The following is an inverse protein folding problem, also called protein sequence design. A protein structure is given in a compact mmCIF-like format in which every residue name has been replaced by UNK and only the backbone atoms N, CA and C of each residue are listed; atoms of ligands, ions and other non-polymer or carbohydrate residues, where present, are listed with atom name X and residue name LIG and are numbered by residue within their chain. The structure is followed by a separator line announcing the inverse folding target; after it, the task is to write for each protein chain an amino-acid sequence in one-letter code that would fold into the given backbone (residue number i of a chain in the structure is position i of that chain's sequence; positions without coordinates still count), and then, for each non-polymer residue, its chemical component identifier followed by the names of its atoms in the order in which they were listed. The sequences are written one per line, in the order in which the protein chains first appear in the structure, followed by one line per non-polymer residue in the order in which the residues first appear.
data_IF_659617647486
#
_entry.id   IF_659617647486
#
_cell.length_a   1.000
_cell.length_b   1.000
_cell.length_c   1.000
_cell.angle_alpha   90.00
_cell.angle_beta   90.00
_cell.angle_gamma   90.00
#
_symmetry.space_group_name_H-M   'P 1'
#
loop_
_entity.id
_entity.type
_entity.pdbx_description
1 polymer ?
#
# COMPACT_ATOMS: atom_id res chain seq x y z
N UNK A 1 36.00 -34.03 28.24
CA UNK A 1 35.82 -35.48 29.25
C UNK A 1 34.77 -35.54 29.94
N UNK A 2 33.50 -35.84 29.22
CA UNK A 2 33.15 -37.29 29.48
C UNK A 2 32.96 -37.57 30.48
N UNK A 3 31.48 -38.34 31.23
CA UNK A 3 30.37 -38.33 30.04
C UNK A 3 29.42 -39.17 31.36
N UNK A 4 28.40 -39.18 30.58
CA UNK A 4 27.33 -40.73 30.82
C UNK A 4 26.79 -40.82 32.42
N UNK A 5 25.48 -40.76 32.52
CA UNK A 5 24.16 -41.64 32.67
C UNK A 5 24.40 -43.19 32.85
N UNK A 6 23.70 -43.26 34.21
CA UNK A 6 23.26 -44.53 34.37
C UNK A 6 22.39 -44.69 35.71
N UNK A 7 21.38 -45.37 35.17
CA UNK A 7 19.93 -45.98 36.42
C UNK A 7 20.46 -47.63 36.27
N UNK A 8 20.09 -48.26 37.64
CA UNK A 8 19.39 -49.10 37.45
C UNK A 8 17.99 -49.42 38.73
N UNK A 9 16.71 -49.33 38.69
CA UNK A 9 16.23 -51.04 38.39
C UNK A 9 15.94 -51.36 39.86
N UNK A 10 14.81 -52.30 40.05
CA UNK A 10 14.12 -53.17 40.91
C UNK A 10 12.60 -53.19 41.23
N UNK A 11 11.60 -53.71 40.90
CA UNK A 11 10.96 -54.77 41.32
C UNK A 11 9.88 -54.39 42.34
N UNK A 12 8.04 -54.38 42.84
CA UNK A 12 7.68 -55.34 43.27
C UNK A 12 6.18 -55.44 43.14
N UNK A 13 5.60 -56.69 42.47
CA UNK A 13 4.69 -57.55 42.88
C UNK A 13 3.12 -57.15 43.16
N UNK A 14 2.08 -57.71 42.21
CA UNK A 14 1.13 -58.26 42.75
C UNK A 14 -0.02 -58.20 42.00
N UNK A 15 -0.75 -59.69 41.73
CA UNK A 15 -1.71 -60.56 40.92
C UNK A 15 -2.68 -59.37 40.51
N UNK A 16 -3.66 -60.27 39.51
CA UNK A 16 -4.12 -61.81 38.98
C UNK A 16 -5.42 -61.77 38.66
N UNK A 17 -6.19 -62.08 37.59
CA UNK A 17 -7.27 -63.40 37.39
C UNK A 17 -8.46 -62.24 35.91
N UNK A 18 -8.04 -62.38 35.11
CA UNK A 18 -9.46 -62.70 34.42
C UNK A 18 -10.46 -63.93 34.42
N UNK A 19 -11.43 -64.34 34.26
CA UNK A 19 -12.26 -64.69 32.87
C UNK A 19 -13.05 -64.40 31.76
N UNK A 20 -13.39 -64.72 30.56
CA UNK A 20 -14.58 -64.13 29.90
C UNK A 20 -15.54 -65.67 29.92
N UNK A 21 -16.72 -64.95 29.43
CA UNK A 21 -17.58 -66.13 28.25
C UNK A 21 -18.80 -65.42 28.03
N UNK A 22 -18.80 -65.95 26.29
CA UNK A 22 -19.85 -65.67 25.20
C UNK A 22 -21.17 -66.03 25.33
N UNK A 23 -22.33 -65.66 24.13
CA UNK A 23 -22.88 -66.39 24.17
C UNK A 23 -24.13 -65.02 23.44
N UNK A 24 -24.54 -64.92 22.24
CA UNK A 24 -25.67 -65.44 21.51
C UNK A 24 -27.16 -64.85 21.50
N UNK A 25 -27.79 -65.02 20.51
CA UNK A 25 -27.86 -64.95 18.84
C UNK A 25 -29.46 -64.36 18.18
N UNK A 26 -29.18 -63.66 17.37
CA UNK A 26 -30.63 -63.63 16.59
C UNK A 26 -31.61 -62.45 16.88
N UNK A 27 -32.03 -62.05 15.41
CA UNK A 27 -33.16 -61.59 14.54
C UNK A 27 -32.73 -60.75 13.14
N UNK A 28 -32.81 -60.83 12.00
CA UNK A 28 -33.10 -60.35 10.30
C UNK A 28 -34.43 -59.18 11.12
N UNK A 29 -34.46 -59.05 10.40
CA UNK A 29 -35.60 -57.78 9.27
C UNK A 29 -35.60 -56.44 9.41
N UNK A 30 -35.45 -55.87 7.47
CA UNK A 30 -36.40 -54.89 7.07
C UNK A 30 -35.80 -53.81 7.49
N UNK A 31 -35.34 -52.62 6.53
CA UNK A 31 -35.07 -51.32 5.92
C UNK A 31 -35.37 -51.56 4.75
N UNK A 32 -36.73 -51.14 3.67
CA UNK A 32 -35.98 -50.15 3.17
C UNK A 32 -36.77 -48.40 3.06
N UNK A 33 -36.15 -47.78 2.71
CA UNK A 33 -36.60 -46.59 1.76
C UNK A 33 -37.04 -45.21 2.95
N UNK A 34 -35.78 -44.14 3.12
CA UNK A 34 -36.23 -42.83 3.60
C UNK A 34 -35.21 -42.75 2.56
N UNK A 35 -34.89 -42.15 1.27
CA UNK A 35 -34.06 -41.65 0.15
C UNK A 35 -34.52 -41.19 -0.59
N UNK A 36 -35.62 -40.19 -0.62
CA UNK A 36 -36.33 -39.56 -1.70
C UNK A 36 -36.60 -37.88 -1.28
N UNK A 37 -36.26 -37.43 0.38
CA UNK A 37 -36.48 -36.14 0.37
C UNK A 37 -35.52 -35.00 1.27
N UNK A 38 -34.02 -34.99 0.32
CA UNK A 38 -33.06 -34.55 0.95
C UNK A 38 -32.25 -33.87 -0.18
N UNK A 39 -32.50 -33.78 -1.47
CA UNK A 39 -31.74 -33.81 -2.26
C UNK A 39 -32.50 -32.03 -3.12
N UNK A 40 -33.54 -32.16 -2.82
CA UNK A 40 -34.14 -30.50 -3.07
C UNK A 40 -33.51 -29.21 -2.73
N UNK A 41 -33.79 -29.57 -1.18
CA UNK A 41 -33.21 -27.94 0.13
C UNK A 41 -31.41 -28.06 -0.53
N UNK A 42 -31.24 -28.65 -0.64
CA UNK A 42 -29.30 -28.57 -0.78
C UNK A 42 -29.15 -27.94 -1.96
N UNK A 43 -29.87 -27.42 -3.25
CA UNK A 43 -29.08 -27.16 -3.96
C UNK A 43 -29.79 -25.46 -4.30
N UNK A 44 -30.81 -25.01 -3.02
CA UNK A 44 -31.27 -23.84 -3.28
C UNK A 44 -30.24 -22.87 -1.79
N UNK A 45 -30.21 -23.59 -1.19
CA UNK A 45 -29.22 -23.07 0.06
C UNK A 45 -27.73 -23.16 -0.45
N UNK A 46 -27.08 -23.89 -1.30
CA UNK A 46 -25.73 -23.73 -1.79
C UNK A 46 -25.41 -22.20 -2.40
N UNK A 47 -26.46 -21.74 -3.46
CA UNK A 47 -26.77 -20.75 -4.27
C UNK A 47 -26.26 -19.46 -4.01
N UNK A 48 -26.87 -19.20 -2.57
CA UNK A 48 -26.77 -17.76 -1.95
C UNK A 48 -25.83 -17.94 -0.95
N UNK A 49 -24.45 -18.35 -1.01
CA UNK A 49 -23.35 -18.28 0.07
C UNK A 49 -22.47 -17.85 -0.44
N UNK A 50 -22.02 -17.18 -1.80
CA UNK A 50 -21.04 -17.11 -2.79
C UNK A 50 -20.50 -15.99 -2.43
N UNK A 51 -21.21 -14.76 -2.32
CA UNK A 51 -21.42 -13.33 -1.96
C UNK A 51 -20.97 -12.38 -1.48
N UNK A 52 -19.97 -12.29 -0.54
CA UNK A 52 -19.48 -11.29 0.46
C UNK A 52 -17.93 -11.84 0.22
N UNK A 53 -17.35 -12.60 -0.40
CA UNK A 53 -15.35 -13.19 0.08
C UNK A 53 -14.89 -11.52 -0.07
N UNK A 54 -14.90 -11.02 -0.72
CA UNK A 54 -14.05 -9.75 -1.04
C UNK A 54 -14.95 -8.77 -2.18
N UNK A 55 -15.73 -8.59 -1.34
CA UNK A 55 -16.50 -6.89 -1.84
C UNK A 55 -15.85 -5.44 -2.06
N UNK A 56 -15.21 -5.44 -0.59
CA UNK A 56 -14.02 -4.26 -0.89
C UNK A 56 -12.79 -4.27 -1.57
N UNK A 57 -12.64 -5.90 -1.88
CA UNK A 57 -10.96 -5.69 -3.27
C UNK A 57 -11.81 -5.55 -4.55
N UNK A 58 -12.73 -5.95 -4.80
CA UNK A 58 -13.88 -5.33 -6.08
C UNK A 58 -13.85 -4.34 -6.35
N UNK A 59 -14.51 -3.81 -5.10
CA UNK A 59 -14.74 -1.87 -4.87
C UNK A 59 -13.33 -1.03 -5.61
N UNK A 60 -12.29 -1.55 -4.88
CA UNK A 60 -10.69 -1.12 -5.05
C UNK A 60 -10.94 -1.09 -6.36
N UNK A 61 -10.85 -1.97 -7.30
CA UNK A 61 -10.53 -2.18 -8.51
C UNK A 61 -10.97 -1.58 -9.20
N UNK A 62 -12.50 -1.46 -8.95
CA UNK A 62 -13.51 -0.83 -9.52
C UNK A 62 -13.37 0.55 -9.64
N UNK A 63 -12.70 1.05 -8.54
CA UNK A 63 -12.59 2.76 -8.57
C UNK A 63 -10.86 2.88 -9.41
N UNK A 64 -10.02 1.92 -9.45
CA UNK A 64 -8.74 2.08 -9.66
C UNK A 64 -9.11 2.20 -11.07
N UNK A 65 -10.03 0.93 -11.84
CA UNK A 65 -10.30 1.11 -13.61
C UNK A 65 -10.69 2.31 -13.95
N UNK A 66 -11.93 2.76 -13.06
CA UNK A 66 -12.69 4.47 -13.21
C UNK A 66 -11.57 5.56 -13.63
N UNK A 67 -10.96 5.58 -12.08
CA UNK A 67 -9.67 6.39 -12.58
C UNK A 67 -8.89 6.56 -13.80
N UNK A 68 -8.55 5.44 -13.69
CA UNK A 68 -7.73 5.18 -15.11
C UNK A 68 -8.50 5.44 -16.40
N UNK A 69 -9.46 5.11 -16.33
CA UNK A 69 -10.39 5.10 -17.62
C UNK A 69 -10.56 6.49 -17.61
N UNK A 70 -11.07 7.40 -17.18
CA UNK A 70 -11.36 9.33 -17.13
C UNK A 70 -9.95 9.55 -17.20
N UNK A 71 -8.79 9.27 -16.76
CA UNK A 71 -7.60 9.68 -17.32
C UNK A 71 -6.74 9.35 -18.78
N UNK A 72 -7.49 8.24 -18.93
CA UNK A 72 -6.98 7.94 -20.67
C UNK A 72 -8.09 8.75 -21.46
N UNK A 73 -9.12 9.12 -21.16
CA UNK A 73 -9.97 9.16 -21.81
C UNK A 73 -9.72 10.86 -22.01
N UNK A 74 -9.50 11.56 -21.10
CA UNK A 74 -8.97 12.94 -20.67
C UNK A 74 -7.99 13.84 -21.66
N UNK A 75 -7.16 12.58 -20.63
CA UNK A 75 -5.87 13.25 -21.52
C UNK A 75 -4.53 11.69 -22.10
N UNK A 76 -5.22 11.39 -23.54
CA UNK A 76 -4.95 9.86 -24.19
C UNK A 76 -3.12 10.14 -24.43
N UNK A 77 -2.64 11.07 -24.80
CA UNK A 77 -1.37 11.44 -25.18
C UNK A 77 -0.41 11.27 -24.14
N UNK A 78 -0.22 11.81 -22.77
CA UNK A 78 -0.24 11.84 -21.37
C UNK A 78 -0.19 10.41 -21.41
N UNK A 79 -0.96 10.09 -21.11
CA UNK A 79 -1.59 8.75 -20.71
C UNK A 79 -0.53 7.53 -21.18
N UNK A 80 -1.01 7.37 -22.46
CA UNK A 80 -0.08 6.15 -23.45
C UNK A 80 1.17 6.52 -23.15
N UNK A 81 1.76 7.85 -23.30
CA UNK A 81 3.35 8.22 -23.16
C UNK A 81 3.80 7.37 -21.55
N UNK A 82 3.05 8.00 -20.82
CA UNK A 82 3.25 7.45 -19.24
C UNK A 82 3.62 5.70 -19.28
N UNK A 83 1.99 5.32 -19.29
CA UNK A 83 2.20 3.67 -19.86
C UNK A 83 3.48 3.13 -20.35
N UNK A 84 3.79 3.64 -21.42
CA UNK A 84 5.34 2.93 -22.65
C UNK A 84 6.15 3.01 -21.41
N UNK A 85 6.44 4.42 -20.70
CA UNK A 85 7.26 4.52 -20.19
C UNK A 85 7.19 3.62 -18.92
N UNK A 86 6.39 3.63 -18.42
CA UNK A 86 6.39 2.39 -17.04
C UNK A 86 6.78 0.84 -17.71
N UNK A 87 5.84 0.20 -18.66
CA UNK A 87 5.99 -0.86 -19.48
C UNK A 87 7.72 -0.93 -19.43
N UNK A 88 8.37 -0.01 -20.29
CA UNK A 88 9.20 -0.55 -20.61
C UNK A 88 10.78 -0.56 -19.69
N UNK A 89 10.54 0.49 -19.27
CA UNK A 89 12.38 1.04 -18.49
C UNK A 89 12.18 0.63 -17.20
N UNK A 90 11.06 0.50 -16.64
CA UNK A 90 11.10 0.65 -14.90
C UNK A 90 10.58 -0.59 -13.92
N UNK A 91 9.83 -1.15 -14.95
CA UNK A 91 8.32 -2.00 -13.74
C UNK A 91 8.65 -3.19 -14.79
N UNK A 92 8.93 -3.79 -15.78
CA UNK A 92 9.49 -5.25 -16.05
C UNK A 92 10.83 -5.74 -15.40
N UNK A 93 11.62 -5.23 -15.01
CA UNK A 93 13.12 -5.45 -14.14
C UNK A 93 12.53 -5.13 -13.00
N UNK A 94 12.23 -3.75 -11.98
CA UNK A 94 12.03 -3.53 -10.57
C UNK A 94 11.53 -4.50 -10.19
N UNK A 95 10.20 -5.05 -10.47
CA UNK A 95 9.09 -5.61 -10.26
C UNK A 95 9.77 -6.88 -10.00
N UNK A 96 9.74 -8.03 -10.77
CA UNK A 96 9.92 -9.06 -11.15
C UNK A 96 10.87 -8.79 -9.83
N UNK A 97 12.50 -8.31 -10.11
CA UNK A 97 13.38 -8.74 -8.91
C UNK A 97 13.16 -8.24 -7.33
N UNK A 98 12.26 -7.61 -7.28
CA UNK A 98 11.29 -7.57 -5.66
C UNK A 98 10.79 -8.15 -5.54
N UNK A 99 10.11 -8.74 -6.45
CA UNK A 99 9.46 -9.70 -6.23
C UNK A 99 9.70 -11.16 -5.84
N UNK A 100 10.95 -11.48 -6.34
CA UNK A 100 12.18 -12.41 -6.37
C UNK A 100 12.36 -12.17 -5.02
N UNK A 101 13.40 -11.01 -4.77
CA UNK A 101 14.17 -11.20 -3.62
C UNK A 101 13.24 -10.53 -2.48
N UNK A 102 12.05 -10.56 -2.52
CA UNK A 102 10.72 -10.35 -1.05
C UNK A 102 10.42 -12.13 -1.04
N UNK A 103 9.60 -12.55 -1.61
CA UNK A 103 9.26 -13.83 -1.91
C UNK A 103 10.34 -15.31 -1.38
N UNK A 104 11.89 -15.33 -1.94
CA UNK A 104 12.45 -15.72 -1.54
C UNK A 104 13.12 -15.38 -0.06
N UNK A 105 12.95 -14.19 0.14
CA UNK A 105 13.45 -13.49 1.35
C UNK A 105 12.00 -14.31 2.63
N UNK A 106 11.33 -13.92 2.46
CA UNK A 106 9.79 -14.48 3.05
C UNK A 106 10.04 -15.71 3.61
N UNK A 107 10.55 -16.25 2.37
CA UNK A 107 10.55 -18.35 2.27
C UNK A 107 11.77 -18.90 3.53
N UNK A 108 12.57 -18.18 3.29
CA UNK A 108 13.94 -18.08 4.10
C UNK A 108 13.40 -18.24 5.34
N UNK A 109 12.76 -16.76 5.91
CA UNK A 109 12.51 -16.73 7.36
C UNK A 109 11.06 -16.95 7.37
N UNK A 110 10.05 -17.12 6.88
CA UNK A 110 9.10 -17.49 7.30
C UNK A 110 8.87 -19.37 7.08
N UNK A 111 10.28 -20.16 6.59
CA UNK A 111 9.73 -21.34 6.52
C UNK A 111 11.35 -22.03 6.18
N UNK A 112 12.07 -21.74 7.20
CA UNK A 112 13.67 -22.52 6.73
C UNK A 112 13.66 -23.33 6.46
N UNK A 113 13.16 -24.50 7.25
CA UNK A 113 12.99 -25.53 6.64
C UNK A 113 12.28 -26.46 5.84
N UNK A 114 11.50 -25.50 4.81
CA UNK A 114 11.04 -25.73 3.39
C UNK A 114 10.36 -24.67 2.68
N UNK A 115 11.54 -23.75 2.55
CA UNK A 115 11.26 -22.37 1.75
C UNK A 115 10.62 -22.41 0.33
N UNK A 116 10.97 -23.75 -0.48
CA UNK A 116 10.59 -24.11 -1.45
C UNK A 116 9.28 -24.19 -1.43
N UNK A 117 8.52 -25.29 -0.88
CA UNK A 117 6.99 -25.77 -0.34
C UNK A 117 6.09 -24.53 -0.22
N UNK A 118 6.86 -23.60 0.64
CA UNK A 118 6.13 -21.98 1.09
C UNK A 118 6.00 -21.34 -0.24
N UNK A 119 7.23 -21.40 -1.04
CA UNK A 119 6.81 -20.60 -2.36
C UNK A 119 6.07 -21.19 -3.46
N UNK A 120 6.03 -22.92 -3.57
CA UNK A 120 5.05 -22.95 -4.21
C UNK A 120 3.55 -23.02 -3.96
N UNK A 121 3.38 -23.06 -2.29
CA UNK A 121 1.76 -22.69 -1.69
C UNK A 121 1.61 -21.40 -2.09
N UNK A 122 2.57 -20.03 -1.83
CA UNK A 122 2.05 -19.06 -1.68
C UNK A 122 1.92 -18.81 -3.03
N UNK A 123 2.58 -19.26 -4.32
CA UNK A 123 2.52 -19.04 -5.83
C UNK A 123 0.67 -19.23 -6.33
N UNK A 124 0.98 -20.50 -5.65
CA UNK A 124 -0.06 -21.47 -6.30
C UNK A 124 -1.49 -20.19 -5.22
N UNK A 125 -1.52 -19.88 -4.20
CA UNK A 125 -2.67 -19.58 -3.68
C UNK A 125 -3.29 -18.22 -3.87
N UNK A 126 -2.07 -17.55 -4.23
CA UNK A 126 -1.81 -15.70 -4.14
C UNK A 126 -1.40 -15.05 -5.33
N UNK A 127 -0.62 -15.69 -6.45
CA UNK A 127 -0.56 -15.15 -7.42
C UNK A 127 -1.46 -14.52 -8.34
N UNK A 128 -2.59 -15.27 -8.45
CA UNK A 128 -3.51 -14.80 -9.48
C UNK A 128 -4.04 -13.32 -9.00
N UNK A 129 -4.45 -13.27 -7.86
CA UNK A 129 -4.81 -12.20 -6.88
C UNK A 129 -3.93 -11.44 -6.76
N UNK A 130 -2.21 -11.39 -6.69
CA UNK A 130 -1.46 -10.24 -6.65
C UNK A 130 -1.23 -10.01 -8.54
N UNK A 131 -1.58 -11.01 -9.28
CA UNK A 131 -1.06 -10.47 -10.81
C UNK A 131 -2.14 -9.57 -10.66
N UNK A 132 -3.68 -8.97 -10.66
CA UNK A 132 -4.39 -8.30 -11.03
C UNK A 132 -4.29 -7.57 -9.99
N UNK A 133 -3.34 -7.23 -8.69
CA UNK A 133 -3.15 -5.99 -7.91
C UNK A 133 -2.11 -5.58 -9.18
N UNK A 134 -0.67 -6.00 -8.73
CA UNK A 134 0.13 -5.31 -10.09
C UNK A 134 -0.39 -4.90 -11.13
N UNK A 135 -0.87 -5.79 -11.91
CA UNK A 135 -1.53 -4.98 -13.40
C UNK A 135 -2.59 -3.42 -13.18
N UNK A 136 -3.60 -3.78 -11.83
CA UNK A 136 -3.98 -2.29 -12.09
C UNK A 136 -3.54 -1.45 -11.42
N UNK A 137 -2.33 -1.56 -10.22
CA UNK A 137 -1.08 -0.68 -9.83
C UNK A 137 -0.25 -0.29 -11.26
N UNK A 138 0.34 -0.52 -12.24
CA UNK A 138 1.00 -0.09 -13.34
C UNK A 138 0.00 0.66 -14.49
N UNK A 139 -1.34 0.25 -14.38
CA UNK A 139 -2.17 1.29 -15.59
C UNK A 139 -2.90 2.29 -14.45
N UNK A 140 -2.72 2.23 -13.04
CA UNK A 140 -3.50 3.11 -12.57
C UNK A 140 -1.92 4.81 -11.95
N UNK A 141 -0.78 4.11 -12.38
CA UNK A 141 0.38 4.59 -11.95
C UNK A 141 0.82 5.28 -13.09
N UNK A 142 0.27 4.63 -14.04
CA UNK A 142 0.68 5.57 -15.55
C UNK A 142 -1.03 6.84 -15.77
N UNK A 143 -1.63 6.44 -15.26
CA UNK A 143 -3.07 7.64 -15.09
C UNK A 143 -2.38 8.18 -13.81
N UNK A 144 -1.71 8.22 -13.14
CA UNK A 144 -1.25 9.10 -11.90
C UNK A 144 -0.25 10.22 -12.44
N UNK A 145 0.60 9.29 -13.13
CA UNK A 145 1.91 10.49 -13.72
C UNK A 145 1.09 11.06 -14.71
N UNK A 146 0.46 10.76 -15.82
CA UNK A 146 -0.34 11.67 -16.72
C UNK A 146 -1.17 12.63 -16.36
N UNK A 147 -1.38 12.20 -15.15
CA UNK A 147 -2.39 13.46 -14.33
C UNK A 147 -1.44 14.34 -13.71
N UNK A 148 -0.51 14.00 -13.03
CA UNK A 148 0.63 14.85 -12.03
C UNK A 148 1.23 15.83 -13.58
N UNK A 149 1.30 15.29 -14.67
CA UNK A 149 2.35 16.01 -15.08
C UNK A 149 0.92 17.53 -16.05
N UNK A 150 0.08 17.24 -16.45
CA UNK A 150 -1.45 17.68 -16.72
C UNK A 150 -1.88 18.95 -16.09
N UNK A 151 -1.61 18.71 -14.75
CA UNK A 151 -1.95 19.73 -13.61
C UNK A 151 -0.85 20.60 -13.62
N UNK A 152 0.26 20.33 -13.35
CA UNK A 152 1.25 21.07 -13.45
C UNK A 152 1.46 22.49 -14.50
N UNK A 153 0.84 22.03 -15.70
CA UNK A 153 0.45 22.97 -16.99
C UNK A 153 -0.51 23.46 -16.92
N UNK A 154 -1.47 22.70 -16.77
CA UNK A 154 -3.03 23.68 -16.65
C UNK A 154 -3.16 24.57 -15.27
N UNK A 155 -2.59 24.54 -14.46
CA UNK A 155 -2.72 24.94 -12.98
C UNK A 155 -1.32 25.53 -12.52
N UNK A 156 -1.95 27.07 -12.54
CA UNK A 156 -0.76 28.21 -12.13
C UNK A 156 0.18 27.12 -10.53
N UNK A 157 1.29 27.58 -10.06
CA UNK A 157 2.11 27.21 -8.92
C UNK A 157 1.70 28.43 -7.91
N UNK A 158 0.28 28.85 -7.83
CA UNK A 158 -0.14 29.94 -7.16
C UNK A 158 0.05 29.75 -5.18
N UNK A 159 0.00 28.54 -5.12
CA UNK A 159 0.31 28.14 -3.41
C UNK A 159 1.86 28.21 -2.92
N UNK A 160 2.75 28.54 -3.87
CA UNK A 160 4.38 28.90 -3.06
C UNK A 160 4.59 29.45 -2.30
N UNK A 161 4.13 30.83 -3.03
CA UNK A 161 4.33 31.85 -2.14
C UNK A 161 3.61 31.81 -0.71
N UNK A 162 2.47 31.63 -0.43
CA UNK A 162 1.28 30.72 0.53
C UNK A 162 2.62 30.08 1.74
N UNK A 163 2.88 28.79 1.11
CA UNK A 163 3.37 27.93 1.75
C UNK A 163 4.98 28.51 2.38
N UNK A 164 5.73 29.52 1.64
CA UNK A 164 7.00 29.95 2.03
C UNK A 164 6.92 30.71 2.70
N UNK A 165 5.68 31.27 3.12
CA UNK A 165 5.28 32.51 4.36
C UNK A 165 4.65 31.47 5.76
N UNK A 166 4.29 31.14 5.69
CA UNK A 166 3.11 29.56 6.39
C UNK A 166 4.70 28.68 7.14
N UNK A 167 5.12 28.42 5.93
CA UNK A 167 6.91 27.65 6.66
C UNK A 167 7.50 28.61 7.59
N UNK A 168 7.91 29.90 6.90
CA UNK A 168 8.72 30.82 7.95
C UNK A 168 8.17 31.09 8.80
N UNK A 169 6.88 31.41 9.25
CA UNK A 169 5.97 31.91 10.01
C UNK A 169 5.84 30.93 11.27
N UNK A 170 5.90 29.53 11.03
CA UNK A 170 5.50 28.19 11.71
C UNK A 170 6.88 28.33 12.36
N UNK A 171 8.06 28.19 11.74
CA UNK A 171 9.30 27.60 12.27
C UNK A 171 10.49 28.65 12.81
N UNK A 172 10.07 29.74 12.56
CA UNK A 172 10.69 31.47 13.10
C UNK A 172 12.34 31.18 11.69
N UNK A 173 11.85 30.75 10.76
CA UNK A 173 12.72 30.88 9.31
C UNK A 173 12.42 29.77 8.46
N UNK A 174 13.03 29.78 7.80
CA UNK A 174 12.73 29.14 6.27
C UNK A 174 13.69 27.26 7.08
N UNK A 175 12.41 26.71 6.90
CA UNK A 175 13.22 25.33 7.52
C UNK A 175 14.18 24.71 7.17
N UNK A 176 14.52 25.02 5.66
CA UNK A 176 15.71 23.90 5.17
C UNK A 176 16.93 24.82 5.37
N UNK A 177 16.93 25.99 6.05
CA UNK A 177 18.11 26.30 6.62
C UNK A 177 18.64 25.61 7.74
N UNK A 178 17.79 25.17 8.78
CA UNK A 178 18.09 24.52 10.31
C UNK A 178 18.16 23.02 9.41
N UNK A 179 17.56 22.35 8.80
CA UNK A 179 18.29 20.96 8.44
C UNK A 179 19.32 20.91 7.98
N UNK A 180 20.22 22.13 6.84
CA UNK A 180 21.12 22.08 6.19
C UNK A 180 22.06 22.46 7.55
N UNK A 181 22.11 22.63 8.47
CA UNK A 181 23.24 23.02 9.61
C UNK A 181 24.09 21.61 9.69
N UNK A 182 23.45 20.47 8.98
CA UNK A 182 23.88 18.74 9.11
C UNK A 182 24.75 18.94 7.83
N UNK A 183 25.69 19.68 6.89
CA UNK A 183 25.76 19.65 5.89
C UNK A 183 27.07 18.91 5.65
N UNK A 184 27.43 17.78 5.15
CA UNK A 184 28.59 16.95 4.71
C UNK A 184 28.53 16.33 3.92
N UNK A 185 29.61 16.37 2.94
CA UNK A 185 29.27 15.67 1.71
C UNK A 185 29.20 14.35 1.42
N UNK A 186 29.73 13.34 2.94
CA UNK A 186 28.99 11.91 2.87
C UNK A 186 27.73 11.93 3.63
N UNK A 187 27.23 12.88 4.69
CA UNK A 187 25.69 13.15 5.04
C UNK A 187 24.66 13.62 3.66
N UNK A 188 25.09 14.17 3.22
CA UNK A 188 24.34 14.48 1.49
C UNK A 188 23.94 13.37 1.30
N UNK A 189 25.41 12.51 0.58
CA UNK A 189 25.28 11.55 -0.28
C UNK A 189 24.55 10.03 -0.04
N UNK A 190 24.38 10.09 1.55
CA UNK A 190 23.81 9.04 2.31
C UNK A 190 21.98 9.61 1.89
N UNK A 191 21.62 10.45 2.32
CA UNK A 191 20.43 11.05 2.59
C UNK A 191 20.15 11.23 1.31
N UNK A 192 20.60 11.48 0.13
CA UNK A 192 20.29 11.29 -1.33
C UNK A 192 19.72 10.17 -1.35
N UNK A 193 20.34 8.77 -1.55
CA UNK A 193 20.26 7.59 -1.61
C UNK A 193 18.99 7.19 -0.75
N UNK A 194 19.18 7.55 0.50
CA UNK A 194 17.51 7.12 1.26
C UNK A 194 16.38 8.07 0.90
N UNK A 195 16.18 9.22 0.89
CA UNK A 195 15.22 10.07 0.28
C UNK A 195 15.02 9.89 -1.07
N UNK A 196 15.57 9.25 -2.09
CA UNK A 196 15.06 9.05 -3.25
C UNK A 196 15.31 7.65 -4.08
N UNK A 197 16.39 7.10 -3.85
CA UNK A 197 16.28 5.57 -4.39
C UNK A 197 15.65 4.40 -3.69
N UNK A 198 16.04 4.54 -2.05
CA UNK A 198 15.69 3.63 -1.32
C UNK A 198 13.73 3.72 -0.94
N UNK A 199 13.69 4.90 -0.89
CA UNK A 199 11.89 5.22 -1.29
C UNK A 199 11.08 4.37 -1.98
N UNK A 200 12.03 4.33 -3.39
CA UNK A 200 11.08 3.19 -4.63
C UNK A 200 10.92 1.87 -4.00
N UNK A 201 12.42 2.14 -3.58
CA UNK A 201 12.50 0.05 -2.89
C UNK A 201 11.21 -0.18 -1.64
N UNK A 202 11.65 -0.01 -1.12
CA UNK A 202 10.60 0.54 0.15
C UNK A 202 9.12 0.53 -0.01
N UNK A 203 8.58 1.84 -1.15
CA UNK A 203 7.04 1.68 -0.71
C UNK A 203 6.39 0.85 -2.28
N UNK A 204 7.47 0.39 -3.17
CA UNK A 204 7.43 -0.59 -3.85
C UNK A 204 7.21 -1.93 -3.73
N UNK A 205 7.88 -2.27 -2.87
CA UNK A 205 8.39 -3.10 -1.93
C UNK A 205 7.40 -3.83 -1.13
N UNK A 206 7.08 -2.77 -0.09
CA UNK A 206 6.45 -3.12 0.55
C UNK A 206 4.55 -3.27 -0.02
N UNK A 207 4.40 -2.42 -0.72
CA UNK A 207 3.36 -2.73 -1.90
C UNK A 207 3.16 -4.38 -2.73
N UNK A 208 4.31 -4.52 -3.07
CA UNK A 208 4.49 -6.27 -3.17
C UNK A 208 4.20 -7.24 -2.22
N UNK A 209 4.75 -6.64 -1.07
CA UNK A 209 4.62 -7.63 0.09
C UNK A 209 2.88 -8.11 0.20
N UNK A 210 2.52 -6.30 0.49
CA UNK A 210 0.95 -6.49 0.82
C UNK A 210 0.21 -7.65 0.03
N UNK A 211 0.39 -7.36 -1.62
CA UNK A 211 -0.40 -7.46 -3.07
C UNK A 211 -0.06 -9.45 -2.53
N UNK A 212 0.57 -9.81 -2.23
CA UNK A 212 0.58 -11.20 -1.31
C UNK A 212 0.37 -11.69 -0.30
N UNK A 213 -0.29 -10.59 0.80
CA UNK A 213 -0.67 -10.83 2.01
C UNK A 213 -2.06 -11.52 1.81
N UNK A 214 -2.02 -12.44 2.89
CA UNK A 214 -3.33 -13.48 3.04
C UNK A 214 -4.64 -12.45 3.81
N UNK A 215 -4.33 -11.96 4.65
CA UNK A 215 -4.66 -11.29 5.19
C UNK A 215 -5.67 -9.72 4.90
N UNK A 216 -6.57 -10.54 4.18
CA UNK A 216 -7.42 -9.74 3.31
C UNK A 216 -7.92 -8.03 3.74
N UNK A 217 -8.48 -7.98 5.33
CA UNK A 217 -8.88 -7.33 5.95
C UNK A 217 -7.64 -5.67 5.68
N UNK A 218 -6.45 -6.77 6.48
CA UNK A 218 -4.81 -5.08 5.87
C UNK A 218 -4.63 -5.06 5.21
N UNK A 219 -4.63 -6.27 4.18
CA UNK A 219 -4.18 -5.89 2.46
C UNK A 219 -5.34 -4.84 2.23
N UNK A 220 -6.82 -5.03 2.22
CA UNK A 220 -7.45 -4.33 1.17
C UNK A 220 -7.32 -2.51 2.02
N UNK A 221 -7.70 -2.62 3.56
CA UNK A 221 -7.02 -1.44 3.88
C UNK A 221 -6.17 -0.86 3.41
N UNK A 222 -4.60 -1.41 3.73
CA UNK A 222 -3.31 -0.34 2.78
C UNK A 222 -3.82 -0.12 1.09
N UNK A 223 -4.28 -1.06 0.21
CA UNK A 223 -4.76 -1.10 -1.09
C UNK A 223 -5.89 0.11 -1.68
N UNK A 224 -6.87 0.29 -0.33
CA UNK A 224 -7.75 1.38 -0.58
C UNK A 224 -6.91 2.85 -0.30
N UNK A 225 -6.32 2.58 1.09
CA UNK A 225 -5.55 3.46 0.94
C UNK A 225 -4.25 4.15 0.13
N UNK A 226 -3.79 3.47 -0.24
CA UNK A 226 -2.48 3.68 -1.53
C UNK A 226 -3.42 4.37 -2.39
N UNK A 227 -4.72 3.50 -3.14
CA UNK A 227 -5.26 4.51 -3.86
C UNK A 227 -5.80 5.66 -3.67
N UNK A 228 -6.33 5.81 -2.40
CA UNK A 228 -7.01 7.05 -1.64
C UNK A 228 -6.05 8.06 -1.73
N UNK A 229 -4.22 7.68 -1.54
CA UNK A 229 -3.40 8.83 -1.77
C UNK A 229 -3.24 9.28 -2.55
N UNK A 230 -3.34 8.03 -4.27
CA UNK A 230 -2.53 8.47 -5.31
C UNK A 230 -3.98 9.85 -6.14
N UNK A 231 -5.33 9.05 -5.89
CA UNK A 231 -6.35 9.83 -6.28
C UNK A 231 -6.75 11.53 -5.02
N UNK A 232 -6.42 11.25 -4.32
CA UNK A 232 -7.07 12.31 -3.41
C UNK A 232 -6.09 13.41 -3.16
N UNK A 233 -5.17 12.68 -2.59
CA UNK A 233 -3.68 13.63 -2.20
C UNK A 233 -3.08 14.11 -3.45
N UNK A 234 -3.02 13.11 -4.51
CA UNK A 234 -1.82 13.70 -5.51
C UNK A 234 -2.65 13.80 -6.81
N UNK A 235 -4.37 13.98 -6.63
CA UNK A 235 -4.76 14.38 -7.68
C UNK A 235 -5.46 16.15 -7.00
N UNK A 236 -6.61 15.53 -6.22
CA UNK A 236 -7.80 17.16 -5.47
C UNK A 236 -6.67 17.93 -4.55
N UNK A 237 -6.01 17.04 -3.54
CA UNK A 237 -5.20 18.60 -2.71
C UNK A 237 -4.31 18.76 -3.55
N UNK A 238 -3.31 18.27 -4.60
CA UNK A 238 -2.56 18.53 -5.42
C UNK A 238 -3.05 19.96 -6.21
N UNK A 239 -4.22 19.74 -6.83
CA UNK A 239 -4.82 20.86 -7.71
C UNK A 239 -4.86 22.08 -6.74
N UNK A 240 -5.66 21.83 -5.46
CA UNK A 240 -5.92 22.45 -4.50
C UNK A 240 -4.91 23.57 -4.38
N UNK A 241 -4.09 22.81 -3.80
CA UNK A 241 -2.45 23.84 -2.92
C UNK A 241 -1.66 23.95 -4.41
N UNK A 242 -2.24 24.16 -5.46
CA UNK A 242 -0.55 23.47 -6.59
C UNK A 242 0.23 24.43 -6.45
N UNK A 243 1.29 23.81 -5.72
CA UNK A 243 2.98 24.23 -6.00
C UNK A 243 3.78 23.61 -6.19
N UNK A 244 5.51 24.40 -6.81
CA UNK A 244 6.26 23.56 -7.30
C UNK A 244 7.32 23.38 -6.40
N UNK A 245 8.15 23.92 -5.00
CA UNK A 245 8.65 23.99 -4.12
C UNK A 245 9.48 24.70 -4.19
N UNK A 246 10.21 24.73 -2.98
CA UNK A 246 11.24 25.64 -2.44
C UNK A 246 12.68 25.47 -4.20
N UNK A 247 12.85 24.42 -4.48
CA UNK A 247 13.81 24.21 -5.45
C UNK A 247 13.36 24.77 -7.04
N UNK A 248 12.46 25.07 -7.43
CA UNK A 248 12.31 25.60 -8.29
C UNK A 248 11.39 27.16 -8.23
N UNK A 249 11.88 27.98 -7.37
CA UNK A 249 11.03 29.12 -6.92
C UNK A 249 12.14 30.28 -7.81
N UNK A 250 12.87 29.98 -7.88
CA UNK A 250 13.55 31.21 -8.82
C UNK A 250 13.31 31.15 -10.33
N UNK A 251 12.89 29.80 -10.63
CA UNK A 251 12.83 29.96 -12.07
C UNK A 251 11.11 30.18 -11.85
N UNK A 252 10.23 29.71 -11.23
CA UNK A 252 9.09 30.58 -11.59
C UNK A 252 8.54 32.05 -11.19
N UNK A 253 9.23 32.34 -10.00
CA UNK A 253 8.75 33.72 -9.67
C UNK A 253 10.25 35.05 -9.68
N UNK A 254 11.20 34.32 -10.08
CA UNK A 254 12.33 35.17 -10.39
C UNK A 254 12.93 35.98 -9.36
N UNK A 255 12.86 35.33 -8.14
CA UNK A 255 13.21 35.65 -7.22
C UNK A 255 14.51 35.22 -6.44
N UNK A 256 15.07 35.57 -5.21
CA UNK A 256 16.18 35.21 -5.08
C UNK A 256 15.48 34.55 -3.71
N UNK A 257 14.37 34.32 -3.16
CA UNK A 257 14.11 33.76 -1.87
C UNK A 257 14.75 32.53 -1.24
N UNK A 258 15.07 31.70 -2.30
CA UNK A 258 15.66 30.14 -2.09
C UNK A 258 17.15 30.52 -2.73
N UNK A 259 17.81 31.26 -3.04
CA UNK A 259 19.05 31.09 -3.84
C UNK A 259 19.93 30.32 -2.72
N UNK A 260 20.12 30.94 -1.03
CA UNK A 260 21.14 29.97 -0.77
C UNK A 260 20.92 28.19 -0.48
N UNK A 261 19.46 27.96 -0.71
CA UNK A 261 19.59 26.30 -1.11
C UNK A 261 20.20 25.92 -2.21
N UNK A 262 19.74 26.50 -3.16
CA UNK A 262 20.40 26.22 -4.84
C UNK A 262 22.02 26.28 -4.76
N UNK A 263 22.77 27.04 -3.86
CA UNK A 263 24.33 26.81 -3.85
C UNK A 263 24.64 25.88 -3.01
N UNK A 264 24.34 25.69 -1.64
CA UNK A 264 24.46 24.82 -0.93
C UNK A 264 23.80 23.67 -1.77
N UNK A 265 23.01 23.61 -2.52
CA UNK A 265 22.69 22.04 -3.07
C UNK A 265 24.03 21.67 -4.05
N UNK A 266 24.55 23.00 -4.36
CA UNK A 266 25.86 22.83 -5.44
C UNK A 266 27.15 22.41 -4.88
N UNK A 267 26.98 22.58 -3.84
CA UNK A 267 28.56 22.51 -3.27
C UNK A 267 28.48 20.97 -2.82
N UNK A 268 27.74 20.27 -2.98
CA UNK A 268 27.57 18.65 -2.31
C UNK A 268 27.52 17.81 -3.68
N UNK A 269 28.24 16.45 -3.50
CA UNK A 269 27.39 15.38 -4.21
C UNK A 269 26.13 15.00 -4.67
N UNK A 270 25.49 15.03 -3.54
CA UNK A 270 24.12 14.79 -3.21
C UNK A 270 22.82 15.41 -3.78
N UNK A 271 23.17 16.21 -3.33
CA UNK A 271 22.61 18.30 -3.81
C UNK A 271 22.95 18.30 -4.99
N UNK A 272 23.64 18.17 -5.82
CA UNK A 272 24.14 18.31 -7.37
C UNK A 272 22.90 17.07 -8.00
N UNK A 273 23.19 15.37 -7.66
CA UNK A 273 22.34 14.71 -8.49
C UNK A 273 20.39 15.26 -8.08
N UNK A 274 20.62 15.94 -6.92
CA UNK A 274 19.07 16.13 -6.98
C UNK A 274 18.97 17.64 -8.35
N UNK A 275 20.05 18.66 -8.25
CA UNK A 275 19.92 19.45 -8.91
C UNK A 275 19.53 19.35 -10.49
N UNK A 276 20.62 17.69 -10.80
CA UNK A 276 20.10 17.37 -12.26
C UNK A 276 18.30 16.55 -12.09
N UNK A 277 18.32 15.89 -11.36
CA UNK A 277 16.41 15.78 -11.08
C UNK A 277 15.83 16.97 -11.57
N UNK A 278 15.85 17.69 -10.77
CA UNK A 278 15.42 19.32 -10.95
C UNK A 278 15.82 19.99 -12.49
N UNK A 279 16.57 19.99 -13.21
CA UNK A 279 16.67 20.61 -14.13
C UNK A 279 15.72 19.21 -15.47
N UNK A 280 15.42 18.06 -15.26
CA UNK A 280 15.29 17.13 -16.32
C UNK A 280 13.88 17.67 -15.85
N UNK A 281 13.10 17.72 -14.46
CA UNK A 281 11.48 18.11 -14.57
C UNK A 281 11.48 19.10 -15.04
N UNK A 282 12.35 20.33 -15.05
CA UNK A 282 12.02 21.66 -15.52
C UNK A 282 11.96 21.44 -17.05
N UNK A 283 13.11 20.88 -17.39
CA UNK A 283 13.30 20.94 -18.97
C UNK A 283 11.65 20.23 -19.56
N UNK A 284 11.02 19.14 -19.31
CA UNK A 284 9.91 18.32 -19.39
C UNK A 284 8.58 19.19 -18.83
N UNK A 285 9.16 20.02 -17.83
CA UNK A 285 7.73 21.24 -18.02
C UNK A 285 7.69 22.45 -19.25
N UNK A 286 9.51 22.83 -19.31
CA UNK A 286 8.96 24.08 -20.21
C UNK A 286 8.98 23.59 -21.76
N UNK A 287 8.85 22.65 -22.22
CA UNK A 287 8.63 22.00 -22.95
C UNK A 287 8.15 21.40 -23.61
N UNK A 288 6.34 20.79 -22.59
CA UNK A 288 5.28 20.06 -22.72
C UNK A 288 5.59 18.76 -23.18
N UNK A 289 6.50 18.33 -22.26
CA UNK A 289 7.04 16.67 -22.96
C UNK A 289 6.44 15.79 -21.56
N UNK A 290 5.80 14.59 -22.00
CA UNK A 290 5.71 14.12 -20.51
C UNK A 290 6.83 12.56 -20.36
N UNK A 291 7.74 12.78 -19.59
CA UNK A 291 8.71 11.86 -19.33
C UNK A 291 7.98 11.13 -18.58
N UNK A 292 8.94 10.06 -18.11
CA UNK A 292 8.69 9.16 -16.40
C UNK A 292 8.79 10.07 -15.31
N UNK A 293 7.88 10.30 -14.60
CA UNK A 293 8.01 10.98 -13.26
C UNK A 293 8.07 12.61 -13.22
N UNK A 294 7.75 12.85 -14.16
CA UNK A 294 7.51 14.57 -15.09
C UNK A 294 6.07 14.91 -14.26
N UNK A 295 6.21 16.04 -14.09
CA UNK A 295 4.86 16.92 -13.22
C UNK A 295 5.37 17.49 -11.92
N UNK A 296 5.85 18.71 -12.71
CA UNK A 296 6.57 19.55 -11.00
C UNK A 296 5.27 19.87 -10.01
N UNK A 297 5.57 19.39 -8.94
CA UNK A 297 4.87 19.73 -7.79
C UNK A 297 5.24 19.25 -6.57
N UNK A 298 5.10 20.13 -5.32
CA UNK A 298 5.35 20.21 -3.61
C UNK A 298 4.06 19.38 -3.23
N UNK A 299 3.22 20.32 -2.69
CA UNK A 299 2.23 20.30 -2.10
C UNK A 299 0.85 18.96 -2.70
N UNK A 300 0.73 18.18 -1.79
CA UNK A 300 1.28 17.44 -0.72
C UNK A 300 2.31 16.43 -0.97
N UNK A 301 3.40 16.61 -0.35
CA UNK A 301 4.42 15.42 -0.42
C UNK A 301 3.73 13.99 -0.68
N UNK A 302 3.93 13.56 -1.61
CA UNK A 302 3.33 11.83 -1.71
C UNK A 302 4.54 10.81 -1.42
N UNK A 303 5.60 11.39 -1.48
CA UNK A 303 6.76 10.85 -0.12
C UNK A 303 6.99 10.72 0.84
N UNK A 304 5.99 11.18 1.70
CA UNK A 304 5.47 11.33 3.18
C UNK A 304 4.71 10.82 3.12
N UNK A 305 3.29 10.83 2.46
CA UNK A 305 2.33 10.34 2.14
C UNK A 305 1.82 8.78 2.50
N UNK A 306 2.79 8.14 0.80
CA UNK A 306 3.23 6.35 1.32
C UNK A 306 3.94 5.72 2.41
N UNK A 307 4.86 7.01 2.69
CA UNK A 307 5.61 6.57 3.88
C UNK A 307 5.03 6.54 5.21
N UNK A 308 4.24 7.38 5.50
CA UNK A 308 3.16 7.43 6.58
C UNK A 308 1.91 6.02 6.28
N UNK A 309 1.57 6.02 5.36
CA UNK A 309 1.28 4.59 4.96
C UNK A 309 2.12 3.28 5.44
N UNK A 310 2.98 3.51 4.44
CA UNK A 310 3.81 1.85 5.13
C UNK A 310 4.34 2.04 6.36
N UNK A 311 4.59 2.99 7.53
CA UNK A 311 4.32 2.88 8.78
C UNK A 311 2.95 2.74 9.32
N UNK A 312 2.23 2.63 9.16
CA UNK A 312 0.89 2.96 9.21
C UNK A 312 0.76 0.93 9.37
N UNK A 313 0.88 0.61 8.36
CA UNK A 313 0.90 -0.58 7.98
C UNK A 313 1.56 -1.66 8.18
N UNK A 314 2.77 -1.41 8.77
CA UNK A 314 3.98 -2.07 9.72
C UNK A 314 3.72 -2.02 10.96
N UNK A 315 3.21 -0.74 11.60
CA UNK A 315 2.51 -0.56 13.01
C UNK A 315 1.45 -1.66 13.31
N UNK A 316 0.54 -1.68 12.13
CA UNK A 316 -0.58 -3.07 12.26
C UNK A 316 -0.07 -4.05 12.18
N UNK A 317 1.28 -4.47 11.94
CA UNK A 317 1.42 -5.92 11.44
C UNK A 317 2.23 -6.40 12.79
N UNK A 318 3.42 -5.63 13.29
CA UNK A 318 3.88 -5.55 15.14
C UNK A 318 4.63 -4.38 15.04
N UNK A 319 4.74 -4.27 16.38
CA UNK A 319 4.69 -2.78 16.72
C UNK A 319 6.87 -2.43 16.41
N UNK A 320 7.97 -3.53 16.69
CA UNK A 320 8.72 -2.93 15.98
C UNK A 320 8.40 -3.02 15.03
N UNK A 321 8.30 -3.53 13.68
CA UNK A 321 8.04 -2.94 12.15
C UNK A 321 7.69 -1.33 12.16
N UNK A 322 6.65 -1.09 12.90
CA UNK A 322 6.15 0.12 13.13
C UNK A 322 7.20 1.39 13.96
N UNK A 323 7.91 0.77 14.84
CA UNK A 323 9.69 1.44 14.58
C UNK A 323 10.18 1.62 13.54
N UNK A 324 10.25 1.13 12.78
CA UNK A 324 11.54 1.21 11.37
C UNK A 324 10.53 1.75 10.39
N UNK A 325 9.53 1.71 10.27
CA UNK A 325 8.48 2.41 9.68
C UNK A 325 8.10 4.15 9.83
N UNK A 326 7.96 4.15 11.20
CA UNK A 326 8.26 5.68 11.47
C UNK A 326 9.65 6.31 11.32
N UNK A 327 10.77 5.85 11.93
CA UNK A 327 12.13 6.29 11.48
C UNK A 327 11.73 6.49 9.97
N UNK A 328 11.66 5.69 9.03
CA UNK A 328 11.80 5.97 7.88
C UNK A 328 11.13 7.22 7.60
N UNK A 329 9.90 7.35 8.16
CA UNK A 329 8.88 8.45 7.81
C UNK A 329 9.69 9.83 8.17
N UNK A 330 10.32 10.16 9.33
CA UNK A 330 11.13 10.91 9.77
C UNK A 330 12.38 11.60 8.66
N UNK A 331 13.05 10.21 8.37
CA UNK A 331 13.94 10.53 7.50
C UNK A 331 13.14 10.93 5.93
N UNK A 332 12.44 10.74 5.24
CA UNK A 332 12.13 11.30 3.97
C UNK A 332 11.43 12.79 4.30
N UNK A 333 10.33 12.80 5.50
CA UNK A 333 9.92 13.88 5.90
C UNK A 333 11.09 15.13 6.12
N UNK A 334 12.01 14.76 6.72
CA UNK A 334 13.38 15.48 6.54
C UNK A 334 13.98 15.91 5.51
N UNK A 335 14.17 14.96 4.68
CA UNK A 335 14.49 14.40 3.11
C UNK A 335 14.04 15.80 2.14
N UNK A 336 12.94 15.83 2.31
CA UNK A 336 11.78 16.45 1.66
C UNK A 336 11.66 17.74 1.58
N UNK A 337 13.02 18.26 3.10
CA UNK A 337 12.37 19.88 3.25
C UNK A 337 14.27 20.34 3.24
N UNK A 338 15.50 19.55 3.50
CA UNK A 338 16.49 19.42 2.90
C UNK A 338 17.14 19.73 1.85
N UNK A 339 16.10 18.95 0.66
CA UNK A 339 16.52 18.80 -0.63
C UNK A 339 15.93 20.06 -1.14
N UNK A 340 14.91 20.59 -0.36
CA UNK A 340 14.08 21.78 -1.03
C UNK A 340 12.83 21.28 -1.92
N UNK A 341 12.37 20.28 -2.10
CA UNK A 341 11.39 19.74 -3.03
C UNK A 341 10.13 19.99 -2.48
N UNK A 342 9.82 20.45 -1.27
CA UNK A 342 8.68 20.75 -0.64
C UNK A 342 8.56 21.44 0.54
N UNK A 343 7.40 22.46 1.09
CA UNK A 343 7.86 22.81 2.41
C UNK A 343 7.36 22.46 3.60
N UNK A 344 7.79 22.30 4.47
CA UNK A 344 7.48 21.34 5.62
C UNK A 344 5.44 21.40 6.02
N UNK A 345 4.74 22.13 5.41
CA UNK A 345 3.41 22.28 5.32
C UNK A 345 3.35 20.93 4.32
N UNK A 346 3.94 20.47 3.37
CA UNK A 346 3.21 19.79 2.44
C UNK A 346 3.39 18.65 3.87
N UNK A 347 4.49 18.10 4.25
CA UNK A 347 4.77 16.84 5.09
C UNK A 347 3.54 16.93 6.14
N UNK A 348 2.63 17.76 6.57
CA UNK A 348 1.92 18.15 7.85
C UNK A 348 0.60 17.09 6.95
N UNK A 349 0.48 18.02 5.78
CA UNK A 349 -0.78 18.11 4.90
C UNK A 349 -0.86 16.12 4.82
N UNK A 350 0.19 15.77 4.22
CA UNK A 350 0.26 14.77 3.68
C UNK A 350 0.08 13.89 4.56
N UNK A 351 0.73 13.64 5.73
CA UNK A 351 0.39 12.81 7.26
C UNK A 351 -0.79 12.89 7.86
N UNK A 352 -1.49 13.67 7.46
CA UNK A 352 -2.54 14.07 8.13
C UNK A 352 -3.86 13.71 7.21
N UNK A 353 -4.06 14.32 5.93
CA UNK A 353 -4.45 13.47 5.05
C UNK A 353 -4.05 11.93 4.85
N UNK A 354 -3.36 11.41 5.28
CA UNK A 354 -2.92 9.96 4.90
C UNK A 354 -3.08 9.16 6.30
N UNK A 355 -4.04 9.62 7.58
CA UNK A 355 -3.99 9.13 8.61
C UNK A 355 -5.62 9.59 8.72
N UNK A 356 -6.15 10.44 8.15
CA UNK A 356 -8.15 10.62 7.63
C UNK A 356 -8.15 9.00 6.37
N UNK A 357 -7.20 9.27 5.01
CA UNK A 357 -7.19 7.83 4.64
C UNK A 357 -7.34 6.81 5.03
N UNK A 358 -6.47 6.72 5.84
CA UNK A 358 -5.85 5.17 6.63
C UNK A 358 -7.86 4.82 7.18
N UNK A 359 -8.31 6.05 8.03
CA UNK A 359 -9.18 5.68 9.36
C UNK A 359 -10.01 5.28 8.27
N UNK A 360 -10.56 5.96 7.54
CA UNK A 360 -12.05 5.40 6.49
C UNK A 360 -11.44 4.50 6.08
N UNK A 361 -10.84 4.11 4.96
CA UNK A 361 -10.39 2.51 4.58
C UNK A 361 -10.84 1.51 5.84
N UNK A 362 -10.03 2.09 7.05
CA UNK A 362 -10.66 1.00 8.04
C UNK A 362 -11.43 0.72 8.34
N UNK A 363 -12.67 1.92 8.25
CA UNK A 363 -13.68 1.57 8.90
C UNK A 363 -14.73 1.11 7.72
N UNK A 364 -14.52 1.22 6.41
CA UNK A 364 -15.13 0.67 5.37
C UNK A 364 -14.98 -1.10 5.47
N UNK A 365 -13.56 -1.50 5.88
CA UNK A 365 -13.16 -2.86 5.59
C UNK A 365 -13.90 -3.65 6.71
N UNK A 366 -14.55 -2.57 8.07
CA UNK A 366 -15.01 -3.36 9.00
C UNK A 366 -16.69 -3.49 8.58
N UNK A 367 -17.42 -3.03 8.36
CA UNK A 367 -18.61 -2.20 7.72
C UNK A 367 -19.17 -3.46 7.22
N UNK A 368 -18.03 -3.85 6.05
CA UNK A 368 -18.40 -5.15 4.95
C UNK A 368 -18.69 -6.51 5.84
N UNK A 369 -18.16 -6.42 6.99
CA UNK A 369 -17.73 -7.72 8.10
C UNK A 369 -19.23 -7.60 8.73
N UNK A 370 -20.09 -6.64 8.95
CA UNK A 370 -20.88 -6.74 9.57
C UNK A 370 -22.03 -7.77 9.04
N UNK A 371 -22.51 -9.06 9.40
CA UNK A 371 -24.20 -9.44 8.44
C UNK A 371 -25.10 -8.68 8.51
N UNK A 372 -26.02 -8.69 7.69
CA UNK A 372 -27.24 -7.42 7.69
C UNK A 372 -28.33 -8.01 8.69
N UNK A 373 -27.93 -7.02 9.36
CA UNK A 373 -29.10 -7.00 10.47
C UNK A 373 -30.01 -7.74 10.50
N UNK A 374 -30.54 -9.08 11.13
CA UNK A 374 -31.91 -9.77 11.46
C UNK A 374 -33.17 -9.41 11.25
N UNK A 375 -32.91 -7.77 11.42
CA UNK A 375 -34.16 -6.59 11.61
C UNK A 375 -34.70 -6.44 10.28
N UNK A 376 -34.37 -7.15 9.04
CA UNK A 376 -35.01 -6.25 7.76
C UNK A 376 -35.71 -7.72 7.19
N UNK A 377 -35.09 -8.87 7.58
CA UNK A 377 -35.30 -10.49 6.74
C UNK A 377 -37.19 -10.87 7.30
N UNK A 378 -36.78 -10.08 8.68
CA UNK A 378 -38.75 -10.52 9.32
C UNK A 378 -39.68 -9.66 8.76
N UNK A 379 -39.53 -9.08 8.82
CA UNK A 379 -41.01 -8.02 7.75
C UNK A 379 -41.40 -8.73 6.26
N UNK A 380 -40.39 -9.31 5.51
CA UNK A 380 -41.21 -10.23 4.59
C UNK A 380 -41.53 -11.72 4.19
N UNK A 381 -41.04 -11.96 5.80
CA UNK A 381 -41.81 -13.37 5.84
C UNK A 381 -42.96 -13.45 7.32
N UNK A 382 -43.46 -12.49 7.32
CA UNK A 382 -44.70 -12.43 8.09
C UNK A 382 -46.12 -11.75 7.54
N UNK A 383 -45.84 -11.86 6.33
CA UNK A 383 -47.09 -11.26 5.66
C UNK A 383 -47.06 -12.10 4.03
N UNK A 384 -46.51 -13.24 4.29
CA UNK A 384 -47.12 -14.84 4.12
C UNK A 384 -47.61 -15.99 4.25
N UNK A 385 -48.26 -15.61 5.73
CA UNK A 385 -49.14 -16.38 6.23
C UNK A 385 -50.71 -15.94 6.31
N UNK A 386 -51.13 -15.19 5.99
CA UNK A 386 -52.01 -15.06 6.34
C UNK A 386 -53.38 -14.64 5.08
N UNK A 387 -52.70 -15.55 4.20
CA UNK A 387 -53.49 -15.98 2.84
C UNK A 387 -54.05 -17.56 2.65
N UNK A 388 -54.35 -18.40 3.38
CA UNK A 388 -54.71 -19.76 3.73
C UNK A 388 -55.27 -19.81 4.51
N UNK A 389 -56.76 -19.30 4.48
CA UNK A 389 -58.05 -19.92 4.89
C UNK A 389 -59.21 -19.07 4.87
N UNK A 390 -60.04 -19.44 3.58
CA UNK A 390 -61.55 -18.76 3.40
C UNK A 390 -61.84 -18.93 2.28
#
# INVERSE_FOLDING_TARGET
MDNSSTVPDARHLGREVAPSTEGSADRRSARPDLRAETLETSGVAQASSLAPRDQLGRSILAVALIYTICIATVFPGSYWTSLSAYTVRRFLIAIPLLLLVGLISAAIVRSPRAPMMFLRRKLRTRLPGAAIIVIAFVFTAAAFTALKHEISLAVPFFADEILADLDQGLHGGDPWQLLRAFDSPTFDRIYYSLYSQLWFVWTIGLFLVVAFLDQAKLRNRYLASFLGIAVLLGGVVRTIGNSAGPIFYDRIFDSDRFAGLDAALASNSGGRLTLQITDYLWQAYATDTTLLGSGISAMPSLHVAFTCLNALFLASCRWWLGVIGWTYLAIIGFGSVYFGWHYAADAYVAIAGTLIIWSVAGRLARVQMMPPKLGETLVLATDRKTSITT
#
